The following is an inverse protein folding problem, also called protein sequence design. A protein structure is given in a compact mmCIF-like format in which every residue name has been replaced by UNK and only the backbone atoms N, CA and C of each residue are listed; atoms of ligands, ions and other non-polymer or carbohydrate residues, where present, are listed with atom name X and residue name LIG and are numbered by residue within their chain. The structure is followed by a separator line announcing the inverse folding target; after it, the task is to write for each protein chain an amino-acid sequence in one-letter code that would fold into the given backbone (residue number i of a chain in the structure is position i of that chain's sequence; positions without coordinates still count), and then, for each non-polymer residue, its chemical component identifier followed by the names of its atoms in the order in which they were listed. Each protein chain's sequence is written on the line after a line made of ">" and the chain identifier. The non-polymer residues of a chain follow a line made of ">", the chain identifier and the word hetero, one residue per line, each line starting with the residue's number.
data_IF_529333150844
#
_entry.id   IF_529333150844
#
_cell.length_a   1.000
_cell.length_b   1.000
_cell.length_c   1.000
_cell.angle_alpha   90.00
_cell.angle_beta   90.00
_cell.angle_gamma   90.00
#
_symmetry.space_group_name_H-M   'P 1'
#
loop_
_entity.id
_entity.type
_entity.pdbx_description
1 polymer ?
2 non-polymer ?
3 water ?
#
# COMPACT_ATOMS: atom_id res chain seq x y z
N UNK A 1 -7.79 -11.72 16.84
CA UNK A 1 -6.41 -11.71 16.37
C UNK A 1 -6.24 -10.70 15.23
N UNK A 2 -5.42 -9.68 15.47
CA UNK A 2 -5.24 -8.60 14.50
C UNK A 2 -4.15 -8.88 13.48
N UNK A 3 -3.15 -9.69 13.83
CA UNK A 3 -2.08 -9.98 12.87
C UNK A 3 -2.58 -10.80 11.70
N UNK A 4 -3.53 -11.71 11.93
CA UNK A 4 -4.12 -12.45 10.82
C UNK A 4 -4.85 -11.51 9.87
N UNK A 5 -5.60 -10.54 10.42
CA UNK A 5 -6.26 -9.55 9.58
C UNK A 5 -5.25 -8.71 8.81
N UNK A 6 -4.14 -8.35 9.46
CA UNK A 6 -3.11 -7.56 8.79
C UNK A 6 -2.52 -8.33 7.62
N UNK A 7 -2.20 -9.61 7.84
CA UNK A 7 -1.62 -10.43 6.77
C UNK A 7 -2.63 -10.63 5.64
N UNK A 8 -3.90 -10.83 6.00
CA UNK A 8 -4.94 -10.99 4.98
C UNK A 8 -5.08 -9.74 4.13
N UNK A 9 -5.12 -8.57 4.77
CA UNK A 9 -5.26 -7.32 4.03
C UNK A 9 -4.02 -7.04 3.19
N UNK A 10 -2.83 -7.37 3.69
CA UNK A 10 -1.62 -7.17 2.90
C UNK A 10 -1.60 -8.10 1.69
N UNK A 11 -2.05 -9.34 1.86
CA UNK A 11 -2.11 -10.26 0.73
C UNK A 11 -3.12 -9.78 -0.30
N UNK A 12 -4.26 -9.25 0.16
CA UNK A 12 -5.24 -8.69 -0.77
C UNK A 12 -4.67 -7.47 -1.50
N UNK A 13 -3.86 -6.66 -0.80
CA UNK A 13 -3.22 -5.52 -1.44
C UNK A 13 -2.23 -5.99 -2.50
N UNK A 14 -1.47 -7.04 -2.20
CA UNK A 14 -0.54 -7.60 -3.18
C UNK A 14 -1.29 -8.10 -4.40
N UNK A 15 -2.42 -8.78 -4.18
CA UNK A 15 -3.21 -9.27 -5.31
C UNK A 15 -3.77 -8.12 -6.14
N UNK A 16 -4.24 -7.06 -5.48
CA UNK A 16 -4.78 -5.92 -6.22
C UNK A 16 -3.69 -5.20 -7.01
N UNK A 17 -2.48 -5.10 -6.44
CA UNK A 17 -1.38 -4.47 -7.16
C UNK A 17 -0.94 -5.34 -8.33
N UNK A 18 -0.96 -6.67 -8.16
CA UNK A 18 -0.70 -7.56 -9.29
C UNK A 18 -1.74 -7.36 -10.39
N UNK A 19 -3.01 -7.18 -10.00
CA UNK A 19 -4.05 -6.91 -10.99
C UNK A 19 -3.80 -5.59 -11.70
N UNK A 20 -3.36 -4.57 -10.96
CA UNK A 20 -3.08 -3.27 -11.58
C UNK A 20 -1.92 -3.38 -12.56
N UNK A 21 -0.89 -4.14 -12.21
CA UNK A 21 0.24 -4.34 -13.12
C UNK A 21 -0.22 -5.09 -14.37
N UNK A 22 -1.00 -6.16 -14.18
CA UNK A 22 -1.49 -6.95 -15.30
C UNK A 22 -2.42 -6.14 -16.20
N UNK A 23 -3.11 -5.15 -15.63
CA UNK A 23 -3.97 -4.28 -16.43
C UNK A 23 -3.17 -3.22 -17.17
N UNK A 24 -2.11 -2.70 -16.54
CA UNK A 24 -1.27 -1.72 -17.22
C UNK A 24 -0.50 -2.35 -18.38
N UNK A 25 -0.02 -3.58 -18.20
CA UNK A 25 0.65 -4.29 -19.29
C UNK A 25 -0.37 -4.81 -20.30
N UNK B 1 6.70 -17.58 11.43
CA UNK B 1 6.09 -16.47 12.16
C UNK B 1 5.14 -15.68 11.27
N UNK B 2 4.74 -14.50 11.73
CA UNK B 2 3.85 -13.62 10.98
C UNK B 2 4.49 -12.29 10.61
N UNK B 3 5.37 -11.74 11.45
CA UNK B 3 6.05 -10.51 11.08
C UNK B 3 6.96 -10.70 9.88
N UNK B 4 7.55 -11.90 9.74
CA UNK B 4 8.36 -12.18 8.56
C UNK B 4 7.52 -12.12 7.30
N UNK B 5 6.32 -12.72 7.33
CA UNK B 5 5.44 -12.64 6.17
C UNK B 5 4.95 -11.22 5.93
N UNK B 6 4.72 -10.45 7.00
CA UNK B 6 4.34 -9.05 6.82
C UNK B 6 5.43 -8.29 6.09
N UNK B 7 6.68 -8.47 6.52
CA UNK B 7 7.81 -7.80 5.88
C UNK B 7 7.95 -8.24 4.43
N UNK B 8 7.78 -9.54 4.17
CA UNK B 8 7.91 -10.03 2.80
C UNK B 8 6.79 -9.49 1.91
N UNK B 9 5.57 -9.38 2.44
CA UNK B 9 4.48 -8.83 1.65
C UNK B 9 4.69 -7.34 1.38
N UNK B 10 5.24 -6.61 2.35
CA UNK B 10 5.56 -5.21 2.11
C UNK B 10 6.66 -5.08 1.05
N UNK B 11 7.62 -6.00 1.05
CA UNK B 11 8.65 -6.01 0.02
C UNK B 11 8.05 -6.30 -1.35
N UNK B 12 7.10 -7.24 -1.42
CA UNK B 12 6.40 -7.50 -2.67
C UNK B 12 5.63 -6.26 -3.13
N UNK B 13 5.03 -5.54 -2.19
CA UNK B 13 4.32 -4.30 -2.54
C UNK B 13 5.28 -3.28 -3.10
N UNK B 14 6.47 -3.16 -2.50
CA UNK B 14 7.48 -2.24 -3.03
C UNK B 14 7.87 -2.63 -4.45
N UNK B 15 8.07 -3.93 -4.69
CA UNK B 15 8.41 -4.39 -6.04
C UNK B 15 7.30 -4.07 -7.03
N UNK B 16 6.04 -4.29 -6.63
CA UNK B 16 4.92 -4.05 -7.53
C UNK B 16 4.77 -2.56 -7.82
N UNK B 17 5.02 -1.71 -6.83
CA UNK B 17 4.97 -0.27 -7.08
C UNK B 17 6.11 0.17 -7.98
N UNK B 18 7.29 -0.43 -7.82
CA UNK B 18 8.38 -0.18 -8.75
C UNK B 18 7.98 -0.54 -10.17
N UNK B 19 7.36 -1.71 -10.35
CA UNK B 19 6.92 -2.13 -11.67
C UNK B 19 5.87 -1.18 -12.23
N UNK B 20 4.96 -0.71 -11.38
CA UNK B 20 3.93 0.24 -11.82
C UNK B 20 4.58 1.54 -12.29
N UNK B 21 5.58 2.02 -11.55
CA UNK B 21 6.29 3.23 -11.96
C UNK B 21 6.99 3.01 -13.30
N UNK B 22 7.66 1.86 -13.45
CA UNK B 22 8.29 1.50 -14.71
C UNK B 22 7.30 1.58 -15.86
N UNK B 23 6.13 0.96 -15.68
CA UNK B 23 5.14 0.91 -16.76
C UNK B 23 4.51 2.28 -17.02
N UNK B 24 4.39 3.11 -15.99
CA UNK B 24 3.83 4.45 -16.19
C UNK B 24 4.80 5.34 -16.95
N UNK B 25 6.09 5.25 -16.63
CA UNK B 25 7.10 6.01 -17.37
C UNK B 25 7.38 5.37 -18.72
N UNK C 1 15.39 -5.43 14.20
CA UNK C 1 14.07 -5.05 14.77
C UNK C 1 13.01 -5.17 13.68
N UNK C 2 11.93 -5.89 13.93
CA UNK C 2 10.89 -5.99 12.88
C UNK C 2 10.30 -4.60 12.62
N UNK C 3 9.68 -4.01 13.64
CA UNK C 3 8.98 -2.71 13.43
C UNK C 3 9.81 -1.75 12.58
N UNK C 4 11.11 -1.63 12.84
CA UNK C 4 11.98 -0.73 12.04
C UNK C 4 11.93 -1.12 10.56
N UNK C 5 11.96 -2.42 10.25
CA UNK C 5 11.91 -2.89 8.84
C UNK C 5 10.61 -2.40 8.20
N UNK C 6 9.51 -2.54 8.91
CA UNK C 6 8.18 -2.14 8.40
C UNK C 6 8.18 -0.64 8.11
N UNK C 7 8.78 0.16 8.98
CA UNK C 7 8.75 1.63 8.76
C UNK C 7 9.49 2.00 7.48
N UNK C 8 10.63 1.36 7.22
CA UNK C 8 11.41 1.66 6.03
C UNK C 8 10.67 1.24 4.76
N UNK C 9 10.04 0.06 4.78
CA UNK C 9 9.29 -0.38 3.61
C UNK C 9 8.09 0.53 3.35
N UNK C 10 7.42 0.99 4.41
CA UNK C 10 6.32 1.93 4.23
C UNK C 10 6.81 3.27 3.70
N UNK C 11 8.01 3.70 4.11
CA UNK C 11 8.56 4.94 3.57
C UNK C 11 8.87 4.81 2.08
N UNK C 12 9.43 3.66 1.68
CA UNK C 12 9.63 3.41 0.26
C UNK C 12 8.30 3.41 -0.49
N UNK C 13 7.26 2.81 0.12
CA UNK C 13 5.94 2.79 -0.50
C UNK C 13 5.41 4.21 -0.67
N UNK C 14 5.61 5.06 0.34
CA UNK C 14 5.17 6.45 0.26
C UNK C 14 5.91 7.18 -0.86
N UNK C 15 7.22 6.96 -0.97
CA UNK C 15 7.98 7.58 -2.05
C UNK C 15 7.46 7.15 -3.42
N UNK C 16 7.21 5.85 -3.58
CA UNK C 16 6.74 5.35 -4.87
C UNK C 16 5.33 5.87 -5.18
N UNK C 17 4.49 6.01 -4.16
CA UNK C 17 3.15 6.54 -4.38
C UNK C 17 3.20 8.02 -4.75
N UNK C 18 4.12 8.78 -4.14
CA UNK C 18 4.33 10.16 -4.56
C UNK C 18 4.78 10.22 -6.01
N UNK C 19 5.70 9.34 -6.39
CA UNK C 19 6.14 9.29 -7.78
C UNK C 19 4.98 8.99 -8.72
N UNK C 20 4.11 8.05 -8.33
CA UNK C 20 2.95 7.71 -9.16
C UNK C 20 2.00 8.90 -9.26
N UNK C 21 1.79 9.61 -8.15
CA UNK C 21 0.92 10.78 -8.15
C UNK C 21 1.45 11.82 -9.13
N UNK C 22 2.76 12.10 -9.07
CA UNK C 22 3.32 13.13 -9.93
C UNK C 22 3.42 12.68 -11.38
N UNK C 23 3.51 11.36 -11.62
CA UNK C 23 3.45 10.87 -13.00
C UNK C 23 2.04 10.97 -13.56
N UNK C 24 1.02 10.79 -12.72
CA UNK C 24 -0.35 10.98 -13.18
C UNK C 24 -0.67 12.45 -13.39
N UNK C 25 -0.14 13.33 -12.54
CA UNK C 25 -0.47 14.77 -12.66
C UNK C 25 0.55 15.46 -13.57
N UNK D 1 8.24 3.98 20.36
CA UNK D 1 7.64 2.89 19.60
C UNK D 1 7.48 3.27 18.13
N UNK D 2 7.64 2.28 17.25
CA UNK D 2 7.52 2.49 15.81
C UNK D 2 6.09 2.32 15.30
N UNK D 3 5.15 1.93 16.16
CA UNK D 3 3.76 1.82 15.74
C UNK D 3 3.20 3.18 15.35
N UNK D 4 3.63 4.25 16.03
CA UNK D 4 3.19 5.59 15.66
C UNK D 4 3.67 5.95 14.26
N UNK D 5 4.93 5.63 13.94
CA UNK D 5 5.43 5.89 12.60
C UNK D 5 4.72 5.03 11.56
N UNK D 6 4.39 3.79 11.92
CA UNK D 6 3.66 2.92 11.00
C UNK D 6 2.29 3.51 10.68
N UNK D 7 1.59 3.99 11.71
CA UNK D 7 0.28 4.60 11.50
C UNK D 7 0.41 5.88 10.69
N UNK D 8 1.45 6.67 10.96
CA UNK D 8 1.67 7.90 10.20
C UNK D 8 1.89 7.60 8.72
N UNK D 9 2.72 6.61 8.42
CA UNK D 9 3.00 6.28 7.03
C UNK D 9 1.78 5.66 6.34
N UNK D 10 1.00 4.85 7.07
CA UNK D 10 -0.22 4.31 6.48
C UNK D 10 -1.24 5.41 6.20
N UNK D 11 -1.30 6.42 7.07
CA UNK D 11 -2.17 7.56 6.84
C UNK D 11 -1.73 8.34 5.61
N UNK D 12 -0.42 8.56 5.46
CA UNK D 12 0.09 9.19 4.24
C UNK D 12 -0.24 8.36 3.01
N UNK D 13 -0.17 7.03 3.13
CA UNK D 13 -0.48 6.16 2.01
C UNK D 13 -1.95 6.28 1.63
N UNK D 14 -2.83 6.34 2.63
CA UNK D 14 -4.26 6.53 2.36
C UNK D 14 -4.49 7.86 1.65
N UNK D 15 -3.82 8.92 2.11
CA UNK D 15 -3.97 10.22 1.45
C UNK D 15 -3.50 10.17 0.00
N UNK D 16 -2.35 9.52 -0.25
CA UNK D 16 -1.83 9.45 -1.61
C UNK D 16 -2.74 8.61 -2.50
N UNK D 17 -3.33 7.54 -1.96
CA UNK D 17 -4.23 6.72 -2.76
C UNK D 17 -5.52 7.47 -3.07
N UNK D 18 -6.02 8.26 -2.12
CA UNK D 18 -7.16 9.12 -2.41
C UNK D 18 -6.82 10.13 -3.50
N UNK D 19 -5.60 10.69 -3.44
CA UNK D 19 -5.14 11.59 -4.49
C UNK D 19 -5.12 10.89 -5.85
N UNK D 20 -4.65 9.64 -5.89
CA UNK D 20 -4.62 8.89 -7.14
C UNK D 20 -6.04 8.64 -7.65
N UNK D 21 -6.96 8.32 -6.74
CA UNK D 21 -8.36 8.13 -7.12
C UNK D 21 -8.91 9.40 -7.75
N UNK D 22 -8.67 10.54 -7.12
CA UNK D 22 -9.18 11.81 -7.65
C UNK D 22 -8.53 12.15 -8.99
N UNK D 23 -7.24 11.85 -9.15
CA UNK D 23 -6.57 12.12 -10.42
C UNK D 23 -7.12 11.23 -11.53
N UNK D 24 -7.45 9.97 -11.21
CA UNK D 24 -8.04 9.09 -12.21
C UNK D 24 -9.48 9.49 -12.53
N UNK D 25 -10.15 10.12 -11.56
CA UNK D 25 -11.56 10.57 -11.76
C UNK D 25 -11.59 11.72 -12.77
N UNK D 26 -10.79 12.76 -12.52
CA UNK D 26 -10.71 13.93 -13.38
C UNK D 26 -9.36 14.61 -13.35
N UNK D 27 -8.54 14.34 -12.48
N UNK E 1 -5.80 0.85 21.09
CA UNK E 1 -4.62 0.19 20.56
C UNK E 1 -4.31 0.65 19.14
N UNK E 2 -3.03 0.54 18.75
CA UNK E 2 -2.61 0.95 17.42
C UNK E 2 -2.84 -0.14 16.38
N UNK E 3 -2.95 -1.40 16.80
CA UNK E 3 -3.18 -2.48 15.84
C UNK E 3 -4.55 -2.35 15.18
N UNK E 4 -5.56 -1.92 15.94
CA UNK E 4 -6.87 -1.70 15.35
C UNK E 4 -6.82 -0.61 14.29
N UNK E 5 -6.09 0.48 14.57
CA UNK E 5 -5.95 1.54 13.57
C UNK E 5 -5.16 1.07 12.36
N UNK E 6 -4.16 0.22 12.57
CA UNK E 6 -3.40 -0.33 11.44
C UNK E 6 -4.32 -1.17 10.55
N UNK E 7 -5.14 -2.02 11.17
CA UNK E 7 -6.08 -2.84 10.41
C UNK E 7 -7.08 -1.96 9.67
N UNK E 8 -7.56 -0.90 10.32
CA UNK E 8 -8.52 0.00 9.69
C UNK E 8 -7.90 0.70 8.49
N UNK E 9 -6.67 1.20 8.64
CA UNK E 9 -6.01 1.89 7.54
C UNK E 9 -5.70 0.93 6.39
N UNK E 10 -5.34 -0.32 6.71
CA UNK E 10 -5.11 -1.30 5.65
C UNK E 10 -6.41 -1.64 4.92
N UNK E 11 -7.52 -1.72 5.66
CA UNK E 11 -8.81 -1.97 5.02
C UNK E 11 -9.19 -0.81 4.10
N UNK E 12 -8.94 0.42 4.54
CA UNK E 12 -9.21 1.57 3.67
C UNK E 12 -8.28 1.59 2.46
N UNK E 13 -7.04 1.14 2.62
CA UNK E 13 -6.14 1.01 1.48
C UNK E 13 -6.69 -0.01 0.49
N UNK E 14 -7.22 -1.12 1.00
CA UNK E 14 -7.85 -2.12 0.14
C UNK E 14 -9.03 -1.51 -0.61
N UNK E 15 -9.86 -0.73 0.09
CA UNK E 15 -11.00 -0.09 -0.55
C UNK E 15 -10.55 0.88 -1.64
N UNK E 16 -9.52 1.67 -1.36
CA UNK E 16 -9.03 2.62 -2.35
C UNK E 16 -8.42 1.91 -3.56
N UNK E 17 -7.74 0.79 -3.33
CA UNK E 17 -7.20 0.02 -4.45
C UNK E 17 -8.32 -0.60 -5.27
N UNK E 18 -9.40 -1.04 -4.62
CA UNK E 18 -10.56 -1.52 -5.35
C UNK E 18 -11.18 -0.41 -6.19
N UNK E 19 -11.22 0.81 -5.64
CA UNK E 19 -11.72 1.95 -6.41
C UNK E 19 -10.84 2.23 -7.61
N UNK E 20 -9.52 2.15 -7.43
CA UNK E 20 -8.59 2.37 -8.54
C UNK E 20 -8.79 1.32 -9.62
N UNK E 21 -8.94 0.05 -9.21
CA UNK E 21 -9.15 -1.02 -10.18
C UNK E 21 -10.47 -0.83 -10.92
N UNK E 22 -11.52 -0.43 -10.20
CA UNK E 22 -12.81 -0.20 -10.83
C UNK E 22 -12.74 0.95 -11.83
N UNK E 23 -12.02 2.02 -11.48
CA UNK E 23 -11.88 3.15 -12.39
C UNK E 23 -11.07 2.77 -13.62
N UNK E 24 -10.02 1.96 -13.44
CA UNK E 24 -9.20 1.57 -14.58
C UNK E 24 -9.91 0.56 -15.48
N UNK E 25 -10.79 -0.25 -14.91
CA UNK E 25 -11.56 -1.21 -15.71
C UNK E 25 -12.61 -0.49 -16.55
X LIG F 1 -13.51 -8.08 4.68
X LIG F 1 -13.78 -9.27 3.77
X LIG F 1 -14.16 -10.50 4.57
X LIG F 1 -12.93 -11.35 4.90
X LIG F 1 -12.72 -11.43 6.41
X LIG F 1 -11.30 -11.85 6.76
X LIG F 1 -11.18 -13.37 6.78
X LIG F 1 -9.74 -13.81 7.07
X LIG F 1 -9.25 -13.14 8.21
X LIG F 1 -9.64 -13.76 9.41
X LIG F 1 -8.75 -13.29 10.54
X LIG F 1 -9.08 -13.97 11.73
X LIG G 1 -1.22 -17.94 -3.37
X LIG G 1 -1.69 -18.73 -2.18
X LIG G 1 -1.57 -17.93 -0.90
X LIG G 1 -2.07 -18.70 0.30
X LIG G 1 -1.59 -18.09 1.61
X LIG G 1 -0.55 -18.97 2.28
X LIG G 1 -0.98 -19.33 3.69
X LIG G 1 -1.14 -18.09 4.55
X LIG G 1 -1.26 -18.47 5.92
X LIG H 1 -1.36 2.31 -7.13
X LIG H 1 -2.21 2.32 -8.39
X LIG H 1 -1.73 3.40 -9.36
X LIG H 1 -1.98 2.98 -10.80
X LIG H 1 -2.88 3.98 -11.52
X LIG H 1 -2.29 4.38 -12.87
X LIG I 1 1.96 -3.13 7.25
X LIG I 1 2.08 -2.68 8.71
X LIG I 1 1.46 -3.69 9.65
X LIG I 1 1.90 -3.46 11.09
X LIG I 1 2.21 -4.77 11.80
X LIG I 1 3.25 -4.56 12.90
X LIG I 1 3.03 -5.54 14.05
X LIG J 1 -7.44 -9.81 -6.97
X LIG J 1 -8.41 -9.77 -8.15
X LIG J 1 -8.76 -8.33 -8.51
X LIG J 1 -9.19 -8.21 -9.96
X LIG J 1 -10.23 -7.10 -10.13
X LIG J 1 -11.56 -7.65 -10.62
X LIG J 1 -12.71 -6.71 -10.27
X LIG J 1 -13.92 -6.99 -11.15
X LIG J 1 -15.12 -6.79 -10.43
X LIG J 1 -15.68 -5.52 -10.68
X LIG J 1 -17.19 -5.61 -10.52
X LIG J 1 -17.80 -4.37 -10.78
X LIG J 1 -18.65 -4.43 -11.91
X LIG J 1 -18.24 -3.37 -12.92
X LIG J 1 -19.37 -2.63 -13.31
#
# INVERSE_FOLDING_TARGET
>A
DSLKWIVFLLFLIVLLLLAIVFLLRGX
>B
DSLKWIVFLLFLIVLLLLAIVFLLRGX
>C
DSLKWIVFLLFLIVLLLLAIVFLLRGX
>D
DSLKWIVFLLFLIVLLLLAIVFLLRGX
>E
DSLKWIVFLLFLIVLLLLAIVFLLRGX
>F hetero
1 C8E C1 C2 C3 C4 C5 C6 C7 C8 O9 C10 C11 O12
>G hetero
1 C8E C1 C2 C3 C4 C5 C6 C7 C8 O9
>H hetero
1 C8E C1 C2 C3 C4 C5 C6
>I hetero
1 C8E C1 C2 C3 C4 C5 C6 C7
>J hetero
1 C8E C1 C2 C3 C4 C5 C6 C7 C8 O9 C10 C11 O12 C13 C14 O15
#
